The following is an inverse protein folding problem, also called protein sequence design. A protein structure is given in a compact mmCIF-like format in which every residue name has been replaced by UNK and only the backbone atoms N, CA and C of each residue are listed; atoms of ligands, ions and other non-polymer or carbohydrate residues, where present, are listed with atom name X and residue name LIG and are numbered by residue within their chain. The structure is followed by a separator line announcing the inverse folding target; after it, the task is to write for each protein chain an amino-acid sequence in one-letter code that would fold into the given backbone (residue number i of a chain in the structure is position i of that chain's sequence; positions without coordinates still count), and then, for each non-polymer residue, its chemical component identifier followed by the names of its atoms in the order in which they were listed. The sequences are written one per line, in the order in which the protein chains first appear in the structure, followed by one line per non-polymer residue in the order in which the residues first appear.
data_IF_285636552627
#
_entry.id   IF_285636552627
#
_cell.length_a   1.000
_cell.length_b   1.000
_cell.length_c   1.000
_cell.angle_alpha   90.00
_cell.angle_beta   90.00
_cell.angle_gamma   90.00
#
_symmetry.space_group_name_H-M   'P 1'
#
loop_
_entity.id
_entity.type
_entity.pdbx_description
1 polymer ?
#
# COMPACT_ATOMS: atom_id res chain seq x y z
N UNK A 1 -17.33 -3.63 -24.05
CA UNK A 1 -18.93 -2.87 -23.26
C UNK A 1 -18.80 -3.15 -21.43
N UNK A 2 -18.72 -2.08 -21.21
CA UNK A 2 -18.46 -1.95 -19.84
C UNK A 2 -20.03 -2.17 -19.01
N UNK A 3 -19.97 -3.02 -18.34
CA UNK A 3 -21.70 -3.26 -17.93
C UNK A 3 -21.96 -2.20 -17.15
N UNK A 4 -23.44 -1.74 -17.70
CA UNK A 4 -23.83 -0.63 -16.50
C UNK A 4 -23.75 -1.15 -14.75
N UNK A 5 -22.90 -1.09 -14.00
CA UNK A 5 -22.48 -0.82 -12.56
C UNK A 5 -23.85 -0.25 -11.67
N UNK A 6 -24.94 -0.90 -11.94
CA UNK A 6 -26.49 -0.16 -11.67
C UNK A 6 -26.84 -0.34 -9.95
N UNK A 7 -25.48 -0.76 -9.20
CA UNK A 7 -26.45 -0.78 -7.96
C UNK A 7 -26.22 -1.41 -7.22
N UNK A 8 -24.59 -1.02 -6.50
CA UNK A 8 -24.76 -0.95 -4.98
C UNK A 8 -24.49 0.20 -4.23
N UNK A 9 -25.04 1.39 -4.01
CA UNK A 9 -25.27 2.18 -2.76
C UNK A 9 -25.24 1.84 -1.70
N UNK A 10 -24.16 1.78 -0.85
CA UNK A 10 -24.23 1.71 0.58
C UNK A 10 -23.52 3.16 1.13
N UNK A 11 -23.64 3.71 1.71
CA UNK A 11 -23.24 4.96 2.48
C UNK A 11 -21.65 4.38 3.20
N UNK A 12 -21.50 3.60 4.20
CA UNK A 12 -20.11 2.81 4.20
C UNK A 12 -19.48 2.28 3.55
N UNK A 13 -19.55 2.08 2.11
CA UNK A 13 -18.99 1.19 1.33
C UNK A 13 -17.76 1.99 0.87
N UNK A 14 -16.83 1.68 0.47
CA UNK A 14 -15.30 2.33 0.15
C UNK A 14 -14.75 0.81 -0.52
N UNK A 15 -14.78 1.68 -1.86
CA UNK A 15 -14.47 0.77 -2.79
C UNK A 15 -12.62 0.78 -3.06
N UNK A 16 -11.99 -0.18 -2.45
CA UNK A 16 -10.44 -0.37 -2.99
C UNK A 16 -10.13 -0.47 -4.29
N UNK A 17 -9.12 0.15 -4.78
CA UNK A 17 -8.92 0.41 -6.51
C UNK A 17 -7.59 0.16 -6.32
N UNK A 18 -6.58 -0.86 -7.00
CA UNK A 18 -5.13 -0.74 -7.13
C UNK A 18 -4.81 0.28 -8.41
N UNK A 19 -3.94 0.89 -8.17
CA UNK A 19 -3.35 1.60 -9.12
C UNK A 19 -1.34 1.53 -8.70
N UNK A 20 -0.55 1.11 -9.16
CA UNK A 20 0.75 0.47 -9.12
C UNK A 20 1.56 1.82 -9.58
N UNK A 21 1.61 2.13 -10.45
CA UNK A 21 2.35 3.45 -10.84
C UNK A 21 1.46 5.15 -11.78
N UNK A 22 2.10 6.08 -11.84
CA UNK A 22 1.72 6.71 -12.16
C UNK A 22 1.78 6.98 -13.80
N UNK A 23 2.25 5.88 -14.70
CA UNK A 23 2.52 5.65 -15.81
C UNK A 23 2.07 4.26 -16.07
N UNK A 24 1.41 4.28 -17.18
CA UNK A 24 0.34 3.13 -17.90
C UNK A 24 1.20 2.22 -18.00
N UNK A 25 2.62 2.20 -18.78
CA UNK A 25 3.08 1.12 -19.20
C UNK A 25 3.56 -0.17 -17.74
N UNK A 26 4.00 0.66 -17.08
CA UNK A 26 3.86 0.30 -15.21
C UNK A 26 2.87 -0.47 -14.77
N UNK A 27 1.81 0.33 -14.77
CA UNK A 27 0.28 -0.45 -14.13
C UNK A 27 0.07 -1.58 -14.98
N UNK A 28 -0.41 -1.04 -16.63
CA UNK A 28 -0.20 -2.70 -17.52
C UNK A 28 1.17 -3.68 -17.13
N UNK A 29 1.66 -3.73 -17.26
CA UNK A 29 2.94 -4.51 -16.91
C UNK A 29 2.42 -5.18 -15.38
N UNK A 30 2.06 -4.37 -14.36
CA UNK A 30 1.94 -5.42 -13.39
C UNK A 30 0.82 -6.18 -13.40
N UNK A 31 -0.24 -5.78 -13.73
CA UNK A 31 -2.11 -6.22 -14.23
C UNK A 31 -2.01 -7.08 -15.30
N UNK A 32 -0.78 -6.92 -16.24
CA UNK A 32 -0.56 -7.98 -17.61
C UNK A 32 -2.19 -7.73 -18.06
N UNK A 33 -2.41 -6.29 -18.18
CA UNK A 33 -3.64 -6.10 -19.17
C UNK A 33 -2.73 -4.68 -20.21
N UNK A 34 -3.06 -4.58 -21.33
CA UNK A 34 -2.74 -3.10 -21.99
C UNK A 34 -3.68 -2.82 -21.92
N UNK A 35 -3.38 -1.43 -21.42
CA UNK A 35 -4.75 0.02 -21.68
C UNK A 35 -5.31 0.10 -20.16
N UNK A 36 -4.98 -1.26 -18.95
CA UNK A 36 -5.81 -1.68 -18.01
C UNK A 36 -5.69 -0.27 -16.77
N UNK A 37 -4.04 0.80 -17.23
CA UNK A 37 -4.00 1.70 -16.35
C UNK A 37 -5.59 3.71 -16.25
N UNK A 38 -5.90 3.26 -17.85
CA UNK A 38 -6.91 4.26 -18.43
C UNK A 38 -8.55 3.80 -17.74
N UNK A 39 -8.25 1.89 -17.77
CA UNK A 39 -9.66 2.47 -17.96
C UNK A 39 -9.68 2.13 -16.03
N UNK A 40 -8.79 1.85 -15.39
CA UNK A 40 -8.75 1.78 -14.20
C UNK A 40 -8.89 3.12 -13.04
N UNK A 41 -8.59 4.27 -14.26
CA UNK A 41 -8.90 5.81 -13.78
C UNK A 41 -9.88 5.90 -14.50
N UNK A 42 -10.17 6.01 -15.26
CA UNK A 42 -11.61 6.10 -15.58
C UNK A 42 -12.97 5.43 -14.75
N UNK A 43 -12.82 4.11 -14.40
CA UNK A 43 -13.30 3.51 -13.19
C UNK A 43 -13.21 4.14 -12.03
N UNK A 44 -12.23 5.26 -11.47
CA UNK A 44 -12.13 5.72 -10.13
C UNK A 44 -13.01 6.86 -10.21
N UNK A 45 -12.70 7.97 -11.80
CA UNK A 45 -13.99 8.70 -11.89
C UNK A 45 -15.25 8.73 -12.06
N UNK A 46 -15.66 7.47 -12.51
CA UNK A 46 -17.32 6.98 -12.99
C UNK A 46 -17.59 6.67 -11.10
N UNK A 47 -16.74 5.91 -10.17
CA UNK A 47 -17.15 5.83 -8.84
C UNK A 47 -17.44 7.19 -8.23
N UNK A 48 -16.83 7.96 -8.58
CA UNK A 48 -16.35 9.35 -7.69
C UNK A 48 -17.91 10.16 -8.00
N UNK A 49 -17.84 10.34 -9.52
CA UNK A 49 -19.34 10.95 -10.45
C UNK A 49 -20.86 10.26 -9.17
N UNK A 50 -20.56 8.75 -8.72
CA UNK A 50 -21.76 8.68 -8.26
C UNK A 50 -22.06 8.77 -6.62
N UNK A 51 -20.66 9.72 -6.08
CA UNK A 51 -20.91 9.55 -4.82
C UNK A 51 -20.28 8.64 -3.68
N UNK A 52 -19.35 7.75 -4.40
CA UNK A 52 -18.97 6.12 -3.86
C UNK A 52 -17.20 6.61 -3.32
N UNK A 53 -17.28 5.90 -2.12
CA UNK A 53 -15.83 6.65 -1.36
C UNK A 53 -14.64 5.54 -2.16
N UNK A 54 -14.16 5.96 -2.70
CA UNK A 54 -12.38 5.59 -3.29
C UNK A 54 -11.36 5.59 -2.38
N UNK A 55 -10.64 4.39 -2.39
CA UNK A 55 -9.85 3.97 -1.85
C UNK A 55 -8.64 3.80 -2.65
N UNK A 56 -7.33 4.00 -2.81
CA UNK A 56 -6.45 3.88 -4.02
C UNK A 56 -5.53 2.69 -2.93
N UNK A 57 -5.21 1.66 -3.55
CA UNK A 57 -4.33 1.04 -3.08
C UNK A 57 -2.98 0.55 -4.05
N UNK A 58 -1.95 0.94 -3.38
CA UNK A 58 -0.77 0.92 -4.25
C UNK A 58 0.58 -0.23 -3.16
N UNK A 59 0.75 -1.34 -3.84
CA UNK A 59 1.76 -2.06 -3.63
C UNK A 59 3.10 -2.37 -3.96
N UNK A 60 3.87 -2.06 -2.71
CA UNK A 60 4.72 -1.59 -2.73
C UNK A 60 6.31 -2.69 -2.96
N UNK A 61 6.02 -2.99 -4.16
CA UNK A 61 7.34 -3.93 -4.49
C UNK A 61 8.79 -3.09 -5.67
N UNK A 62 9.38 -4.00 -6.24
CA UNK A 62 10.75 -3.22 -6.67
C UNK A 62 10.35 -2.53 -7.55
N UNK A 63 9.26 -2.37 -8.78
CA UNK A 63 8.99 -1.85 -10.22
C UNK A 63 8.14 -0.75 -9.29
N UNK A 64 7.27 -0.67 -7.83
CA UNK A 64 6.65 0.71 -7.86
C UNK A 64 7.26 1.59 -6.67
N UNK A 65 7.76 0.54 -5.69
CA UNK A 65 8.27 1.41 -4.41
C UNK A 65 9.28 2.48 -4.86
N UNK A 66 10.02 2.28 -5.82
CA UNK A 66 11.45 3.18 -5.86
C UNK A 66 10.86 4.58 -6.45
N UNK A 67 9.35 4.48 -6.96
CA UNK A 67 8.67 5.69 -7.57
C UNK A 67 7.41 6.26 -7.00
N UNK A 68 7.12 5.67 -5.79
CA UNK A 68 6.50 5.78 -5.09
C UNK A 68 6.01 7.65 -5.09
N UNK A 69 6.83 8.40 -4.64
CA UNK A 69 6.91 9.77 -4.31
C UNK A 69 6.03 10.32 -5.99
N UNK A 70 6.79 10.21 -6.92
CA UNK A 70 5.79 10.36 -8.11
C UNK A 70 4.69 9.73 -8.42
N UNK A 71 4.42 8.87 -7.75
CA UNK A 71 3.07 8.10 -7.98
C UNK A 71 2.40 8.73 -7.07
N UNK A 72 2.84 8.94 -5.79
CA UNK A 72 2.08 10.21 -5.31
C UNK A 72 1.71 11.39 -5.42
N UNK A 73 2.90 12.33 -6.05
CA UNK A 73 2.27 13.44 -6.75
C UNK A 73 1.62 13.37 -8.13
N UNK A 74 1.37 12.76 -8.68
CA UNK A 74 0.14 11.99 -9.98
C UNK A 74 -1.35 12.10 -9.32
N UNK A 75 -1.47 11.07 -8.07
CA UNK A 75 -2.77 11.44 -7.02
C UNK A 75 -2.86 11.99 -6.64
N UNK A 76 -1.99 13.44 -5.91
CA UNK A 76 -2.72 14.82 -5.16
C UNK A 76 -2.92 15.60 -6.73
N UNK A 77 -2.37 15.60 -7.79
CA UNK A 77 -2.71 16.21 -9.12
C UNK A 77 -3.67 15.83 -9.67
N UNK A 78 -4.11 14.33 -10.01
CA UNK A 78 -5.07 14.06 -11.37
C UNK A 78 -6.01 13.40 -10.05
N UNK A 79 -6.11 13.13 -9.32
CA UNK A 79 -7.00 12.35 -8.28
C UNK A 79 -7.44 12.98 -7.40
N UNK A 80 -7.17 14.35 -6.33
CA UNK A 80 -7.47 14.96 -5.66
C UNK A 80 -8.29 14.74 -4.75
N UNK A 81 -9.34 14.42 -5.04
CA UNK A 81 -10.68 13.68 -4.47
C UNK A 81 -10.96 12.42 -4.49
N UNK A 82 -9.54 11.73 -4.15
CA UNK A 82 -10.10 10.36 -3.59
C UNK A 82 -10.25 10.56 -2.07
N UNK A 83 -10.57 9.59 -1.30
CA UNK A 83 -10.85 9.27 0.03
C UNK A 83 -9.80 9.14 0.66
N UNK A 84 -8.88 8.06 0.34
CA UNK A 84 -7.82 7.25 1.27
C UNK A 84 -7.27 6.86 -0.12
N UNK A 85 -5.50 6.93 0.85
CA UNK A 85 -4.53 6.05 -0.76
C UNK A 85 -3.84 5.22 0.39
N UNK A 86 -3.96 4.21 0.46
CA UNK A 86 -3.22 2.55 0.78
C UNK A 86 -1.53 2.25 0.83
N UNK A 87 -0.68 2.75 1.19
CA UNK A 87 0.85 2.04 0.34
C UNK A 87 0.51 0.78 1.20
N UNK A 88 0.88 -0.47 0.89
CA UNK A 88 1.11 -1.48 1.17
C UNK A 88 2.47 -2.46 0.76
N UNK A 89 3.00 -2.84 1.97
CA UNK A 89 4.46 -3.63 1.54
C UNK A 89 3.58 -4.57 0.91
N UNK A 90 4.60 -5.72 0.19
CA UNK A 90 4.54 -6.84 -0.25
C UNK A 90 3.68 -7.90 0.28
N UNK A 91 2.84 -8.47 0.44
CA UNK A 91 3.02 -9.78 0.96
C UNK A 91 3.38 -11.54 0.48
N UNK A 92 4.33 -11.31 0.69
CA UNK A 92 5.01 -12.79 0.28
C UNK A 92 4.21 -14.28 0.10
N UNK A 93 2.92 -13.81 -0.39
CA UNK A 93 2.11 -15.08 -0.73
C UNK A 93 1.60 -15.22 -2.18
N UNK A 94 0.66 -15.83 -2.49
CA UNK A 94 0.40 -16.38 -3.86
C UNK A 94 1.55 -16.10 -5.08
N UNK A 95 1.62 -15.83 -6.20
CA UNK A 95 1.89 -15.15 -7.05
C UNK A 95 3.15 -14.33 -6.88
N UNK A 96 3.31 -13.61 -5.66
CA UNK A 96 4.32 -12.83 -5.34
C UNK A 96 5.59 -13.56 -4.77
N UNK A 97 5.49 -14.97 -3.89
CA UNK A 97 6.01 -16.84 -3.86
C UNK A 97 6.99 -16.39 -5.51
N UNK A 98 5.86 -17.30 -6.14
CA UNK A 98 7.31 -17.36 -7.71
C UNK A 98 7.57 -16.21 -8.27
N UNK A 99 7.29 -14.77 -8.01
CA UNK A 99 7.82 -13.62 -8.83
C UNK A 99 8.82 -13.28 -7.80
N UNK A 100 9.16 -13.60 -6.63
CA UNK A 100 9.67 -13.12 -5.48
C UNK A 100 11.01 -12.55 -5.54
N UNK A 101 11.76 -13.05 -7.00
CA UNK A 101 13.52 -12.22 -7.33
C UNK A 101 12.92 -11.05 -8.17
N UNK A 102 12.01 -11.17 -8.62
CA UNK A 102 11.82 -9.59 -9.60
C UNK A 102 10.74 -8.43 -8.88
N UNK A 103 10.03 -8.99 -7.68
CA UNK A 103 9.16 -8.11 -7.27
C UNK A 103 9.85 -8.10 -5.92
N UNK A 104 10.60 -8.41 -4.98
CA UNK A 104 11.23 -8.34 -3.62
C UNK A 104 12.18 -7.27 -3.67
N UNK A 105 11.79 -6.55 -2.86
CA UNK A 105 12.68 -5.31 -2.33
C UNK A 105 12.27 -5.09 -0.91
N UNK A 106 13.77 -4.45 -0.24
CA UNK A 106 14.04 -4.07 1.30
C UNK A 106 12.71 -3.07 1.55
N UNK A 107 12.23 -3.01 2.65
CA UNK A 107 11.84 -2.14 3.32
C UNK A 107 13.00 -0.35 3.46
N UNK A 108 14.05 -1.05 3.81
CA UNK A 108 14.83 -0.32 4.18
C UNK A 108 15.19 0.23 3.02
N UNK A 109 15.44 -0.67 1.69
CA UNK A 109 15.78 0.66 0.59
C UNK A 109 14.96 1.44 -0.30
N UNK A 110 13.57 1.22 0.43
CA UNK A 110 12.74 2.66 -0.15
C UNK A 110 12.06 3.81 1.19
N UNK A 111 12.50 3.02 2.30
CA UNK A 111 11.79 3.61 3.72
C UNK A 111 12.03 5.38 3.69
N UNK A 112 12.79 6.10 2.94
CA UNK A 112 12.88 7.82 2.32
C UNK A 112 11.97 7.86 1.83
N UNK A 113 12.21 7.63 0.49
CA UNK A 113 10.90 7.59 -0.32
C UNK A 113 8.96 7.52 0.07
N UNK A 114 9.06 6.35 0.78
CA UNK A 114 7.56 6.25 1.60
C UNK A 114 7.34 7.57 2.32
N UNK A 115 8.41 7.72 3.27
CA UNK A 115 8.29 8.68 4.25
C UNK A 115 7.99 9.93 3.31
N UNK A 116 8.57 10.42 2.48
CA UNK A 116 8.71 11.47 1.43
C UNK A 116 7.18 11.23 0.82
N UNK A 117 6.81 10.12 0.51
CA UNK A 117 5.38 10.06 -0.22
C UNK A 117 3.90 9.86 1.12
N UNK A 118 4.01 9.96 1.96
CA UNK A 118 3.58 9.87 2.98
C UNK A 118 3.55 11.50 3.35
N UNK A 119 4.52 12.10 3.10
CA UNK A 119 3.93 13.45 4.17
C UNK A 119 3.75 14.18 2.53
N UNK A 120 4.08 14.21 1.70
CA UNK A 120 3.32 14.98 0.37
C UNK A 120 1.74 14.26 0.52
N UNK A 121 1.48 12.93 1.02
CA UNK A 121 -0.06 12.77 0.80
C UNK A 121 -0.87 13.80 1.73
N UNK A 122 0.14 13.69 2.88
CA UNK A 122 -0.84 14.39 4.19
C UNK A 122 -0.86 15.83 3.87
N UNK A 123 0.19 16.37 3.36
CA UNK A 123 0.33 18.15 3.14
C UNK A 123 -0.20 18.66 1.68
N UNK A 124 -1.12 17.51 0.99
CA UNK A 124 -2.17 17.77 0.24
C UNK A 124 -3.38 17.41 0.50
N UNK A 125 -4.01 16.73 2.03
CA UNK A 125 -4.80 16.49 2.50
C UNK A 125 -5.50 15.09 1.73
N UNK A 126 -4.61 14.56 1.72
CA UNK A 126 -5.09 13.22 0.80
C UNK A 126 -5.32 12.27 2.69
N UNK A 127 -6.26 11.50 2.80
CA UNK A 127 -6.02 10.32 3.85
C UNK A 127 -4.86 9.27 3.49
N UNK A 128 -3.63 8.91 4.27
CA UNK A 128 -3.11 8.05 3.91
C UNK A 128 -2.89 6.87 4.89
N UNK A 129 -2.53 5.68 4.97
CA UNK A 129 -2.17 4.49 5.43
C UNK A 129 -0.96 3.69 5.26
N UNK A 130 -0.45 3.39 5.99
CA UNK A 130 0.69 2.40 5.57
C UNK A 130 0.52 0.75 6.24
N UNK A 131 0.45 0.11 4.88
CA UNK A 131 0.20 -1.30 5.49
C UNK A 131 1.45 -2.46 5.72
N UNK A 132 1.18 -3.35 6.04
CA UNK A 132 1.86 -4.61 6.22
C UNK A 132 3.42 -4.21 6.15
N UNK A 133 3.58 -3.25 6.92
CA UNK A 133 5.11 -2.86 7.00
C UNK A 133 5.41 -3.01 8.43
N UNK A 134 6.03 -3.76 9.40
CA UNK A 134 7.00 -3.48 10.71
C UNK A 134 7.50 -2.27 10.87
N UNK A 135 7.33 -1.54 12.33
CA UNK A 135 7.43 -0.63 12.35
C UNK A 135 8.94 -0.20 12.91
N UNK A 136 9.80 -1.58 13.14
CA UNK A 136 11.30 -1.28 12.77
C UNK A 136 12.06 -0.82 11.44
N UNK A 137 11.35 -0.94 10.15
CA UNK A 137 11.82 -0.75 9.21
C UNK A 137 11.15 0.35 8.44
N UNK A 138 10.75 1.20 9.42
CA UNK A 138 9.56 2.31 8.65
C UNK A 138 10.21 3.67 9.42
N UNK A 139 10.78 4.71 8.72
CA UNK A 139 10.89 5.78 9.46
C UNK A 139 9.56 5.87 10.45
N UNK A 140 10.62 6.96 11.63
CA UNK A 140 9.88 7.35 12.74
C UNK A 140 8.17 8.43 12.14
N UNK A 141 8.67 8.94 11.23
CA UNK A 141 7.59 10.32 10.74
C UNK A 141 6.58 9.17 10.19
N UNK A 142 6.14 7.94 9.82
CA UNK A 142 5.78 7.13 9.57
C UNK A 142 4.49 6.29 10.40
N UNK A 143 5.09 6.28 11.07
CA UNK A 143 4.60 5.73 12.39
C UNK A 143 2.66 6.17 12.64
N UNK A 144 2.90 7.39 12.47
CA UNK A 144 1.54 7.45 12.98
C UNK A 144 0.56 7.46 11.87
N UNK A 145 0.96 6.94 10.52
CA UNK A 145 0.25 6.14 9.78
C UNK A 145 0.20 4.72 9.00
N UNK A 146 0.65 4.44 10.13
CA UNK A 146 1.36 2.79 9.89
C UNK A 146 0.03 1.96 10.66
N UNK A 147 -0.27 0.98 9.92
CA UNK A 147 -1.40 0.61 10.28
C UNK A 147 -1.63 -1.10 10.31
N UNK A 148 -2.26 -1.84 11.57
CA UNK A 148 -2.09 -3.06 11.74
C UNK A 148 -3.41 -3.75 10.69
N UNK A 149 -3.15 -4.74 9.90
CA UNK A 149 -3.85 -5.65 9.55
C UNK A 149 -5.49 -6.17 10.16
N UNK A 150 -6.50 -5.55 9.63
CA UNK A 150 -7.77 -5.75 10.24
C UNK A 150 -8.28 -7.25 10.55
N UNK A 151 -7.47 -8.33 10.22
CA UNK A 151 -7.62 -9.67 10.40
C UNK A 151 -6.43 -10.49 11.46
N UNK A 152 -6.58 -10.27 12.34
CA UNK A 152 -5.88 -11.38 13.52
C UNK A 152 -4.83 -11.76 13.33
N UNK A 153 -5.64 -12.83 12.29
CA UNK A 153 -4.48 -14.32 11.78
C UNK A 153 -4.05 -13.81 10.74
N UNK A 154 -3.39 -12.24 10.00
CA UNK A 154 -2.33 -11.74 9.65
C UNK A 154 -1.50 -11.85 10.19
N UNK A 155 -1.16 -11.64 11.76
CA UNK A 155 -0.37 -10.91 12.81
C UNK A 155 0.21 -11.94 12.87
N UNK A 156 1.23 -12.06 12.56
CA UNK A 156 2.37 -13.25 13.32
C UNK A 156 3.68 -12.27 13.47
N UNK A 157 3.84 -12.82 14.74
CA UNK A 157 5.52 -12.10 15.36
C UNK A 157 6.25 -13.21 15.71
N UNK A 158 7.91 -12.53 15.38
CA UNK A 158 8.79 -13.67 15.75
C UNK A 158 9.41 -13.43 17.39
N UNK A 159 10.21 -14.46 17.39
CA UNK A 159 11.10 -14.01 18.72
C UNK A 159 11.44 -13.14 19.41
N UNK A 160 12.23 -12.44 18.39
CA UNK A 160 12.94 -11.35 18.44
C UNK A 160 12.01 -9.99 18.81
N UNK A 161 10.48 -9.81 18.78
CA UNK A 161 9.26 -9.23 18.76
C UNK A 161 8.52 -9.24 19.79
N UNK A 162 8.90 -10.26 21.21
CA UNK A 162 8.31 -10.34 22.44
C UNK A 162 9.00 -9.53 23.25
N UNK A 163 10.47 -8.77 23.04
CA UNK A 163 10.92 -7.94 24.04
C UNK A 163 11.03 -6.16 22.94
N UNK A 164 9.60 -5.91 21.98
CA UNK A 164 9.38 -5.02 21.37
C UNK A 164 8.16 -4.35 21.63
N UNK A 165 8.98 -2.94 22.07
CA UNK A 165 7.99 -2.09 22.61
C UNK A 165 6.48 -1.36 21.85
N UNK A 166 7.07 -1.48 20.57
CA UNK A 166 6.00 -1.52 19.66
C UNK A 166 5.27 -2.30 19.14
N UNK A 167 5.24 -4.02 19.40
CA UNK A 167 5.05 -4.81 18.89
C UNK A 167 3.55 -4.76 18.98
N UNK A 168 2.40 -4.06 19.99
CA UNK A 168 1.09 -3.67 20.46
C UNK A 168 0.27 -3.04 19.02
N UNK A 169 1.46 -2.05 18.67
CA UNK A 169 1.03 -1.55 17.29
C UNK A 169 1.18 -1.71 15.90
N UNK A 170 2.49 -2.76 16.05
CA UNK A 170 2.97 -3.21 14.53
C UNK A 170 2.27 -4.00 14.30
N UNK A 171 2.23 -4.28 12.44
CA UNK A 171 1.67 -5.21 11.72
C UNK A 171 1.85 -6.41 11.68
N UNK A 172 3.32 -6.98 11.93
CA UNK A 172 3.38 -8.04 11.86
C UNK A 172 3.97 -8.55 11.46
N UNK A 173 4.00 -10.25 10.70
CA UNK A 173 4.44 -10.20 9.94
C UNK A 173 2.93 -11.27 9.02
N UNK A 174 2.73 -11.86 7.53
CA UNK A 174 2.41 -12.49 7.45
C UNK A 174 2.03 -13.99 8.10
N UNK A 175 1.58 -14.67 8.41
CA UNK A 175 1.45 -16.05 8.65
C UNK A 175 1.30 -17.18 7.80
N UNK A 176 0.51 -17.03 6.59
CA UNK A 176 0.29 -17.42 5.25
C UNK A 176 1.67 -17.48 4.01
N UNK A 177 2.19 -16.52 4.53
CA UNK A 177 3.93 -16.41 3.93
C UNK A 177 4.93 -17.17 3.74
N UNK A 178 5.85 -17.44 2.88
CA UNK A 178 7.17 -17.78 2.76
C UNK A 178 8.11 -16.68 3.70
N UNK A 179 8.37 -16.81 4.61
CA UNK A 179 9.10 -15.99 5.92
C UNK A 179 10.34 -15.06 5.06
N UNK A 180 9.82 -14.29 3.93
CA UNK A 180 11.22 -12.70 3.61
C UNK A 180 10.85 -12.08 4.45
N UNK A 181 11.82 -11.87 5.09
CA UNK A 181 11.58 -10.82 5.84
C UNK A 181 13.25 -9.70 5.52
N UNK A 182 12.81 -8.70 5.98
CA UNK A 182 13.49 -7.24 6.02
C UNK A 182 14.95 -7.35 6.97
N UNK A 183 16.55 -7.10 6.38
CA UNK A 183 17.53 -6.83 7.22
C UNK A 183 17.34 -5.92 8.38
N UNK A 184 16.41 -5.31 7.98
CA UNK A 184 16.29 -4.06 9.89
C UNK A 184 15.39 -4.69 10.70
N UNK A 185 14.80 -5.71 10.67
CA UNK A 185 14.05 -6.81 11.56
C UNK A 185 14.61 -6.59 12.95
N UNK A 186 14.40 -5.43 13.88
CA UNK A 186 15.01 -6.05 15.16
C UNK A 186 13.83 -5.47 16.27
N UNK A 187 13.75 -5.53 17.59
CA UNK A 187 13.39 -5.24 18.18
C UNK A 187 13.27 -4.06 18.71
N UNK A 188 12.20 -3.33 18.85
CA UNK A 188 12.49 -1.45 19.42
C UNK A 188 12.31 -1.88 20.52
N UNK A 189 13.43 -1.13 21.43
CA UNK A 189 13.37 -1.15 23.29
C UNK A 189 12.80 -0.11 23.66
N UNK A 190 12.50 0.09 24.88
CA UNK A 190 12.73 1.26 25.55
C UNK A 190 14.31 1.53 25.75
N UNK A 191 14.13 3.13 25.74
CA UNK A 191 15.50 4.03 25.56
C UNK A 191 15.06 4.51 27.41
#
# INVERSE_FOLDING_TARGET
MVGAWTGIRHPNLTVGIPIYAAVDYIHDHVVQVRGAFDETVLGVLKLKDRGQRVEIRVVLHALTAPRIVETCKWFARNLPFVDHVALMGLENTGFAIANAEELWIDPLDYQFELASAVDLLVSTKINVSVYNLQRCVLDRSVWPYAAQSISDWKNGYIEECDRCIEKSRCSGFFTSGRPRRSRGISPILAS
#
